data_IF_711211899238
#
_entry.id   IF_711211899238
#
_cell.length_a   1.000
_cell.length_b   1.000
_cell.length_c   1.000
_cell.angle_alpha   90.00
_cell.angle_beta   90.00
_cell.angle_gamma   90.00
#
_symmetry.space_group_name_H-M   'P 1'
#
loop_
_entity.id
_entity.type
_entity.pdbx_description
1 polymer ?
#
# COMPACT_ATOMS: atom_id res chain seq x y z
N UNK A 1 -14.25 -20.87 31.83
CA UNK A 1 -12.39 -20.82 31.49
C UNK A 1 -12.69 -20.54 30.56
N UNK A 2 -12.14 -19.06 30.47
CA UNK A 2 -11.91 -18.25 29.63
C UNK A 2 -11.13 -18.91 28.59
N UNK A 3 -11.61 -18.39 27.31
CA UNK A 3 -11.22 -19.11 25.77
C UNK A 3 -9.62 -19.10 25.70
N UNK A 4 -9.13 -20.02 25.26
CA UNK A 4 -7.36 -19.81 25.62
C UNK A 4 -6.92 -19.25 24.20
N UNK A 5 -6.62 -17.97 23.79
CA UNK A 5 -6.98 -16.55 23.00
C UNK A 5 -5.57 -17.50 21.98
N UNK A 6 -6.15 -17.55 20.46
CA UNK A 6 -4.79 -18.47 19.65
C UNK A 6 -4.02 -17.62 19.41
N UNK A 7 -2.71 -18.54 19.69
CA UNK A 7 -1.05 -18.09 19.23
C UNK A 7 -1.58 -16.54 17.97
N UNK A 8 -2.04 -16.79 17.02
CA UNK A 8 -2.14 -15.49 16.00
C UNK A 8 -3.08 -14.52 16.68
N UNK A 9 -3.94 -14.36 17.82
CA UNK A 9 -4.74 -13.65 18.10
C UNK A 9 -3.49 -12.98 18.87
N UNK A 10 -3.39 -13.33 19.74
CA UNK A 10 -2.10 -12.86 20.76
C UNK A 10 -1.05 -12.33 19.59
N UNK A 11 -0.54 -12.70 18.60
CA UNK A 11 0.52 -11.91 17.76
C UNK A 11 -0.23 -10.51 16.95
N UNK A 12 -1.58 -10.72 17.07
CA UNK A 12 -2.38 -9.61 16.12
C UNK A 12 -2.38 -8.61 17.57
N UNK A 13 -2.66 -8.80 18.57
CA UNK A 13 -3.19 -8.33 19.12
C UNK A 13 -1.33 -7.24 19.81
N UNK A 14 -0.37 -7.71 19.62
CA UNK A 14 0.74 -7.78 20.04
C UNK A 14 1.42 -6.83 18.94
N UNK A 15 0.93 -7.10 17.56
CA UNK A 15 1.65 -5.94 16.21
C UNK A 15 0.84 -4.27 16.82
N UNK A 16 -0.58 -4.52 16.91
CA UNK A 16 -1.22 -3.11 16.91
C UNK A 16 -0.50 -2.65 18.03
N UNK A 17 -0.39 -3.01 19.42
CA UNK A 17 -0.03 -2.55 20.52
C UNK A 17 2.04 -1.88 20.48
N UNK A 18 2.30 -2.71 19.45
CA UNK A 18 3.14 -1.51 18.85
C UNK A 18 3.54 -0.33 17.68
N UNK A 19 2.43 -0.87 17.03
CA UNK A 19 2.18 0.61 16.15
C UNK A 19 1.72 2.01 16.92
N UNK A 20 0.35 1.44 17.81
CA UNK A 20 -0.05 2.20 19.18
C UNK A 20 1.06 3.03 19.59
N UNK A 21 2.60 2.87 20.06
CA UNK A 21 3.13 2.88 20.97
C UNK A 21 3.97 3.60 19.90
N UNK A 22 4.46 3.30 18.81
CA UNK A 22 4.97 4.15 17.87
C UNK A 22 4.53 5.46 17.44
N UNK A 23 3.10 5.30 17.12
CA UNK A 23 2.44 6.30 16.67
C UNK A 23 2.33 7.66 17.79
N UNK A 24 1.95 7.15 19.30
CA UNK A 24 2.00 8.03 20.79
C UNK A 24 3.64 8.49 20.76
N UNK A 25 4.90 7.30 20.75
CA UNK A 25 6.25 8.06 20.92
C UNK A 25 6.21 9.09 19.77
N UNK A 26 6.11 8.98 18.68
CA UNK A 26 6.50 9.75 17.25
C UNK A 26 5.52 10.60 16.79
N UNK A 27 4.56 11.43 17.97
CA UNK A 27 3.65 12.25 17.36
C UNK A 27 4.22 13.73 17.06
N UNK A 28 4.24 13.89 16.00
CA UNK A 28 5.13 15.04 15.17
C UNK A 28 6.31 15.02 14.28
N UNK A 29 6.78 13.42 13.82
CA UNK A 29 7.58 12.72 13.48
C UNK A 29 6.91 11.69 12.57
N UNK A 30 5.56 11.95 12.14
CA UNK A 30 5.18 11.10 10.77
C UNK A 30 5.60 10.76 10.05
N UNK A 31 6.50 11.68 9.46
CA UNK A 31 7.52 11.22 8.30
C UNK A 31 8.57 9.85 8.21
N UNK A 32 8.99 10.05 9.61
CA UNK A 32 9.75 9.09 9.71
C UNK A 32 9.59 7.51 10.33
N UNK A 33 8.04 8.08 10.78
CA UNK A 33 7.35 6.36 10.77
C UNK A 33 6.88 5.45 9.44
N UNK A 34 6.47 6.72 8.55
CA UNK A 34 5.96 6.56 6.72
C UNK A 34 7.20 6.16 6.68
N UNK A 35 8.39 6.70 6.85
CA UNK A 35 10.07 6.70 6.07
C UNK A 35 9.76 5.10 6.36
N UNK A 36 10.31 4.46 7.49
CA UNK A 36 10.65 3.30 8.17
C UNK A 36 9.37 2.16 8.00
N UNK A 37 7.98 2.43 8.19
CA UNK A 37 6.97 1.41 7.72
C UNK A 37 7.16 1.64 6.03
N UNK A 38 7.37 2.57 5.29
CA UNK A 38 7.75 2.35 4.15
C UNK A 38 8.53 1.16 3.37
N UNK A 39 10.08 1.46 3.79
CA UNK A 39 11.38 0.77 3.77
C UNK A 39 10.98 -0.91 4.05
N UNK A 40 10.07 -1.32 4.90
CA UNK A 40 9.64 -2.33 5.22
C UNK A 40 8.49 -2.96 4.24
N UNK A 41 8.04 -2.29 3.74
CA UNK A 41 7.11 -2.11 2.71
C UNK A 41 7.82 -2.54 1.16
N UNK A 42 9.03 -2.14 0.98
CA UNK A 42 10.03 -1.77 -0.10
C UNK A 42 9.98 -0.49 -0.57
N UNK A 43 9.54 0.12 -0.24
CA UNK A 43 8.93 1.46 -0.03
C UNK A 43 10.40 2.37 -0.33
N UNK A 44 10.83 3.16 -1.55
CA UNK A 44 11.72 4.06 -1.37
C UNK A 44 11.62 5.64 -0.86
N UNK A 45 11.98 6.18 -0.13
CA UNK A 45 11.90 8.00 0.40
C UNK A 45 11.10 8.82 -0.89
N UNK A 46 11.33 8.47 -2.17
CA UNK A 46 11.22 9.08 -2.98
C UNK A 46 9.77 8.92 -3.61
N UNK A 47 9.24 7.31 -3.31
CA UNK A 47 7.94 7.10 -3.00
C UNK A 47 7.21 7.39 -2.31
N UNK A 48 7.69 7.65 -1.08
CA UNK A 48 6.77 7.83 0.18
C UNK A 48 6.20 9.43 0.03
N UNK A 49 7.16 10.57 -0.75
CA UNK A 49 6.86 11.83 -0.94
C UNK A 49 5.68 11.82 -1.38
N UNK A 50 5.21 10.80 -2.44
CA UNK A 50 4.00 10.30 -3.02
C UNK A 50 2.69 10.14 -2.34
N UNK A 51 3.08 9.56 -1.10
CA UNK A 51 2.29 8.96 -0.45
C UNK A 51 1.45 10.03 0.29
N UNK A 52 2.40 11.63 1.12
CA UNK A 52 2.16 12.95 1.09
C UNK A 52 1.12 13.81 0.51
N UNK A 53 1.04 13.49 -0.48
CA UNK A 53 0.21 13.98 -2.11
C UNK A 53 -1.17 13.24 -1.99
N UNK A 54 -1.50 11.95 -1.29
CA UNK A 54 -2.25 11.37 -1.56
C UNK A 54 -2.31 10.24 -2.65
N UNK A 55 -2.95 8.89 -2.51
CA UNK A 55 -3.26 7.73 -4.07
C UNK A 55 -3.72 8.70 -4.95
N UNK A 56 -4.35 9.63 -5.02
CA UNK A 56 -5.55 10.38 -6.20
C UNK A 56 -4.37 10.55 -7.46
N UNK A 57 -3.05 11.63 -7.10
CA UNK A 57 -2.33 11.85 -7.82
C UNK A 57 -1.22 10.67 -8.60
N UNK A 58 -1.12 9.64 -7.73
CA UNK A 58 -0.69 8.45 -8.39
C UNK A 58 -1.90 8.23 -9.61
N UNK A 59 -3.02 7.89 -9.32
CA UNK A 59 -4.01 7.20 -10.39
C UNK A 59 -3.96 8.71 -11.27
N UNK A 60 -3.96 10.04 -11.00
CA UNK A 60 -4.46 10.76 -12.42
C UNK A 60 -3.04 10.69 -13.19
N UNK A 61 -1.82 10.52 -12.83
CA UNK A 61 -0.81 10.40 -13.44
C UNK A 61 -0.81 8.94 -14.50
N UNK A 62 -1.46 8.05 -13.70
CA UNK A 62 -2.11 6.70 -14.83
C UNK A 62 -0.68 6.01 -15.04
N UNK A 63 -1.00 4.82 -15.94
CA UNK A 63 -0.16 3.83 -15.99
C UNK A 63 0.28 4.29 -17.91
N UNK A 64 2.04 4.36 -17.90
CA UNK A 64 2.64 4.25 -19.17
C UNK A 64 3.31 3.12 -19.29
N UNK A 65 3.95 3.27 -20.35
CA UNK A 65 4.53 2.31 -21.24
C UNK A 65 5.78 2.09 -20.00
N UNK A 66 6.89 3.06 -19.40
CA UNK A 66 7.78 3.12 -18.53
C UNK A 66 7.30 2.58 -17.18
N UNK A 67 6.10 3.28 -16.94
CA UNK A 67 5.56 2.73 -15.73
C UNK A 67 5.55 1.80 -15.51
N UNK A 68 4.89 0.87 -16.50
CA UNK A 68 4.04 -0.62 -16.61
C UNK A 68 5.65 -1.75 -16.77
N UNK A 69 6.68 -1.39 -17.16
CA UNK A 69 8.20 -2.08 -17.42
C UNK A 69 8.73 -1.91 -15.92
N UNK A 70 8.72 -1.15 -15.48
CA UNK A 70 9.57 -0.86 -14.23
C UNK A 70 7.83 -1.41 -13.12
N UNK A 71 9.13 -2.28 -12.36
CA UNK A 71 8.35 -3.10 -11.25
C UNK A 71 8.34 -2.21 -9.98
N UNK A 72 8.40 -1.13 -9.92
CA UNK A 72 8.08 0.06 -8.64
C UNK A 72 6.67 0.74 -9.30
N UNK A 73 7.68 1.49 -10.33
CA UNK A 73 6.11 2.13 -10.98
C UNK A 73 4.74 1.27 -10.96
N UNK A 74 4.73 -0.05 -11.40
CA UNK A 74 3.25 -0.45 -11.68
C UNK A 74 3.22 -0.91 -10.14
N UNK A 75 3.51 -1.42 -9.39
CA UNK A 75 3.27 -1.61 -8.12
C UNK A 75 3.20 -0.54 -7.24
N UNK A 76 3.64 1.06 -7.35
CA UNK A 76 2.59 2.05 -7.22
C UNK A 76 1.11 2.52 -7.33
N UNK A 77 1.55 1.87 -8.62
CA UNK A 77 -0.21 2.30 -9.45
C UNK A 77 -0.93 1.41 -8.47
N UNK A 78 -0.70 0.07 -8.45
CA UNK A 78 -1.49 -1.38 -7.95
C UNK A 78 -1.75 -0.58 -6.46
N UNK A 79 -0.59 0.17 -6.07
CA UNK A 79 -1.29 0.40 -4.40
C UNK A 79 -2.21 1.29 -4.57
N UNK A 80 -2.16 2.32 -5.00
CA UNK A 80 -2.86 3.42 -5.05
C UNK A 80 -4.65 3.31 -5.20
N UNK A 81 -4.33 2.34 -6.25
CA UNK A 81 -5.82 1.45 -6.94
C UNK A 81 -6.31 0.94 -5.85
N UNK A 82 -5.33 0.03 -5.29
CA UNK A 82 -6.13 -0.72 -4.50
C UNK A 82 -6.50 0.26 -3.23
N UNK A 83 -5.79 1.00 -2.61
CA UNK A 83 -6.48 1.68 -1.82
C UNK A 83 -7.99 2.84 -1.87
N UNK A 84 -7.76 3.03 -3.18
CA UNK A 84 -9.54 3.73 -3.65
C UNK A 84 -10.73 2.81 -3.68
N UNK A 85 -9.75 1.73 -4.35
CA UNK A 85 -11.04 -0.04 -4.51
C UNK A 85 -11.53 -0.41 -2.57
N UNK A 86 -10.82 0.32 -1.79
CA UNK A 86 -10.97 0.27 -0.08
C UNK A 86 -11.86 0.83 0.18
N UNK A 87 -11.33 2.49 -0.30
CA UNK A 87 -12.01 3.69 0.37
C UNK A 87 -13.99 3.79 -0.47
N UNK A 88 -13.75 3.12 -1.66
CA UNK A 88 -15.12 3.69 -2.65
C UNK A 88 -15.73 2.47 -2.48
N UNK A 89 -15.25 1.56 -2.37
CA UNK A 89 -16.30 0.10 -2.61
C UNK A 89 -16.08 -0.92 -1.88
N UNK A 90 -15.66 -0.24 -0.45
CA UNK A 90 -15.22 -1.19 0.66
C UNK A 90 -14.97 -2.54 0.94
N UNK A 91 -13.64 -2.75 -0.31
CA UNK A 91 -13.32 -4.23 -0.42
C UNK A 91 -11.96 -3.79 0.57
N UNK A 92 -12.24 -5.66 1.27
CA UNK A 92 -10.97 -5.84 1.91
C UNK A 92 -9.71 -5.82 0.96
N UNK A 93 -8.41 -5.56 1.68
CA UNK A 93 -7.13 -5.13 1.35
C UNK A 93 -7.41 -6.23 0.11
N UNK A 94 -6.90 -7.49 0.17
CA UNK A 94 -6.76 -9.10 -0.30
C UNK A 94 -7.34 -8.71 -1.40
N UNK A 95 -8.63 -8.47 -1.44
CA UNK A 95 -9.72 -8.66 -3.02
C UNK A 95 -8.95 -6.97 -3.82
N UNK A 96 -8.80 -5.98 -3.05
CA UNK A 96 -8.38 -4.68 -3.70
C UNK A 96 -7.18 -5.14 -4.13
N UNK A 97 -6.54 -5.29 -4.13
CA UNK A 97 -4.86 -6.02 -4.91
C UNK A 97 -5.01 -6.72 -5.29
N UNK A 98 -5.53 -7.56 -5.60
CA UNK A 98 -5.94 -8.66 -7.15
C UNK A 98 -7.10 -7.88 -7.67
N UNK A 99 -7.53 -7.33 -7.70
CA UNK A 99 -8.50 -6.68 -8.54
C UNK A 99 -7.48 -4.98 -9.54
N UNK A 100 -6.81 -4.59 -8.47
CA UNK A 100 -5.88 -3.74 -8.97
C UNK A 100 -4.50 -4.60 -10.09
N UNK A 101 -3.97 -5.34 -9.53
CA UNK A 101 -3.37 -6.18 -10.72
C UNK A 101 -3.80 -6.87 -11.95
N UNK A 102 -5.09 -7.13 -11.97
CA UNK A 102 -5.63 -7.77 -12.99
C UNK A 102 -6.02 -6.42 -13.99
N UNK A 103 -6.45 -5.22 -13.51
CA UNK A 103 -6.54 -3.57 -14.23
C UNK A 103 -5.25 -3.11 -14.54
N UNK A 104 -4.06 -3.38 -13.44
CA UNK A 104 -2.79 -2.69 -14.27
C UNK A 104 -2.56 -3.78 -15.41
N UNK A 105 -2.39 -4.87 -15.23
CA UNK A 105 -2.27 -5.94 -16.18
C UNK A 105 -2.52 -5.48 -17.47
N UNK A 106 -4.21 -5.32 -17.55
CA UNK A 106 -4.84 -5.46 -19.01
C UNK A 106 -4.71 -4.20 -19.60
N UNK A 107 -4.43 -2.45 -19.02
CA UNK A 107 -3.95 -1.74 -19.36
C UNK A 107 -2.50 -1.56 -19.72
N UNK A 108 -1.60 -2.23 -19.06
CA UNK A 108 -0.01 -2.43 -19.63
C UNK A 108 -0.37 -2.77 -21.13
N UNK A 109 -1.04 -4.18 -21.18
CA UNK A 109 -1.13 -4.70 -22.16
C UNK A 109 -1.63 -3.90 -23.22
N UNK A 110 -2.46 -3.07 -23.01
CA UNK A 110 -3.21 -1.84 -24.09
C UNK A 110 -1.97 -0.89 -24.50
N UNK A 111 -1.17 -0.51 -23.70
CA UNK A 111 -0.05 -0.13 -23.63
C UNK A 111 1.66 -0.53 -24.79
N UNK A 112 1.20 -1.79 -24.70
CA UNK A 112 1.99 -2.31 -25.43
C UNK A 112 3.85 -2.94 -24.47
N UNK A 113 3.66 -2.83 -23.32
CA UNK A 113 4.24 -2.97 -22.04
C UNK A 113 4.60 -4.43 -21.82
N UNK A 114 5.61 -4.77 -21.45
CA UNK A 114 5.66 -5.98 -20.90
C UNK A 114 6.03 -6.23 -19.43
N UNK A 115 4.91 -6.82 -18.36
CA UNK A 115 4.38 -6.88 -17.06
C UNK A 115 5.02 -8.18 -16.42
#
# INVERSE_FOLDING_TARGET
>A
MPEDVSKEEKCRVAVSIAMDEIMNYCEGAKDIVIQEIGGMLGLEPEELKSVSNGYEDILRAGLTKERCEDFRGIRQWVMARAWELMEKEDKRFKDAIKKAWVEAKERCLELGAVV
#
